data_IF_320054539085
#
_entry.id   IF_320054539085
#
_cell.length_a   1.000
_cell.length_b   1.000
_cell.length_c   1.000
_cell.angle_alpha   90.00
_cell.angle_beta   90.00
_cell.angle_gamma   90.00
#
_symmetry.space_group_name_H-M   'P 1'
#
loop_
_entity.id
_entity.type
_entity.pdbx_description
1 polymer ?
#
# COMPACT_ATOMS: atom_id res chain seq x y z
N UNK A 1 -5.09 22.42 -44.03
CA UNK A 1 -5.34 22.04 -42.78
C UNK A 1 -4.20 22.00 -42.34
N UNK A 2 -3.23 22.92 -41.47
CA UNK A 2 -3.59 23.81 -40.61
C UNK A 2 -4.36 22.82 -38.90
N UNK A 3 -3.32 22.39 -38.29
CA UNK A 3 -3.50 21.04 -37.40
C UNK A 3 -3.67 20.25 -37.17
N UNK A 4 -3.21 19.25 -36.85
CA UNK A 4 -2.53 19.01 -34.91
C UNK A 4 -1.38 18.37 -35.73
N UNK A 5 -0.18 19.17 -35.36
CA UNK A 5 1.12 18.67 -34.93
C UNK A 5 1.59 18.60 -33.86
N UNK A 6 1.79 17.40 -33.16
CA UNK A 6 1.86 17.07 -31.55
C UNK A 6 0.36 16.59 -30.72
N UNK A 7 0.90 15.47 -30.57
CA UNK A 7 0.01 14.90 -29.05
C UNK A 7 0.14 13.42 -28.85
N UNK A 8 2.09 13.15 -29.26
CA UNK A 8 2.63 12.34 -28.59
C UNK A 8 3.35 12.70 -27.82
N UNK A 9 3.34 13.69 -27.03
CA UNK A 9 3.71 13.13 -25.24
C UNK A 9 3.11 12.78 -24.38
N UNK A 10 2.86 11.63 -24.78
CA UNK A 10 1.80 10.67 -24.10
C UNK A 10 2.84 9.81 -22.79
N UNK A 11 3.11 11.05 -21.83
CA UNK A 11 3.61 10.54 -20.19
C UNK A 11 3.25 9.08 -20.29
N UNK A 12 4.78 8.72 -20.40
CA UNK A 12 5.51 7.67 -19.45
C UNK A 12 5.71 7.84 -18.32
N UNK A 13 4.30 8.61 -17.64
CA UNK A 13 4.22 8.77 -16.34
C UNK A 13 4.47 6.88 -15.85
N UNK A 14 5.21 6.52 -15.52
CA UNK A 14 5.60 5.29 -14.77
C UNK A 14 4.73 6.05 -13.20
N UNK A 15 3.85 5.00 -13.36
CA UNK A 15 3.55 5.67 -11.72
C UNK A 15 4.31 4.43 -10.52
N UNK A 16 6.01 5.01 -10.60
CA UNK A 16 6.66 4.27 -9.64
C UNK A 16 5.42 4.71 -8.72
N UNK A 17 4.36 3.89 -7.82
CA UNK A 17 3.64 4.08 -6.57
C UNK A 17 4.68 5.00 -5.73
N UNK A 18 3.84 6.34 -5.52
CA UNK A 18 4.79 7.38 -4.44
C UNK A 18 4.55 6.72 -3.41
N UNK A 19 5.61 5.96 -2.79
CA UNK A 19 5.15 5.68 -1.48
C UNK A 19 4.42 6.49 -0.54
N UNK A 20 3.30 5.94 -0.14
CA UNK A 20 2.42 6.99 0.94
C UNK A 20 3.25 6.68 2.18
N UNK A 21 4.00 7.64 2.97
CA UNK A 21 4.80 7.53 4.45
C UNK A 21 3.74 7.10 5.03
N UNK A 22 2.32 6.53 5.02
CA UNK A 22 2.26 5.77 6.42
C UNK A 22 3.54 5.00 7.05
N UNK A 23 3.60 5.46 8.41
CA UNK A 23 4.69 4.61 8.91
C UNK A 23 4.75 2.79 8.21
N UNK A 24 6.26 2.93 8.10
CA UNK A 24 6.54 1.61 7.26
C UNK A 24 7.24 0.54 8.30
N UNK A 25 6.66 -0.64 8.87
CA UNK A 25 7.32 -1.57 9.76
C UNK A 25 8.40 -1.87 9.52
N UNK A 26 8.99 -2.31 9.76
CA UNK A 26 10.70 -3.05 9.55
C UNK A 26 10.18 -4.45 8.64
N UNK A 27 11.05 -4.34 7.24
CA UNK A 27 11.04 -5.61 6.88
C UNK A 27 11.80 -6.82 7.13
N UNK A 28 12.96 -6.49 7.21
CA UNK A 28 14.23 -7.07 8.31
C UNK A 28 13.35 -8.21 9.33
N UNK A 29 12.32 -7.56 10.09
CA UNK A 29 11.55 -7.94 11.25
C UNK A 29 10.35 -8.75 10.96
N UNK A 30 9.70 -9.81 11.68
CA UNK A 30 8.73 -10.40 11.34
C UNK A 30 8.28 -10.62 12.96
N UNK A 31 6.96 -10.06 13.34
CA UNK A 31 6.42 -9.82 14.52
C UNK A 31 5.00 -11.04 14.20
N UNK A 32 5.01 -12.29 15.47
CA UNK A 32 3.93 -12.78 15.03
C UNK A 32 3.06 -13.51 16.34
N UNK A 33 1.94 -13.65 16.60
CA UNK A 33 0.99 -13.38 18.14
C UNK A 33 0.99 -15.00 17.65
N UNK A 34 1.66 -15.86 18.76
CA UNK A 34 1.89 -17.24 18.98
C UNK A 34 0.45 -17.77 19.70
N UNK A 35 -0.18 -17.14 20.67
CA UNK A 35 -1.37 -17.78 21.67
C UNK A 35 -2.11 -16.13 22.18
N UNK A 36 -3.48 -16.52 22.50
CA UNK A 36 -4.04 -15.69 23.81
C UNK A 36 -4.16 -16.79 24.85
N UNK A 37 -3.65 -16.70 25.92
CA UNK A 37 -3.87 -17.36 27.36
C UNK A 37 -4.64 -16.51 28.49
N UNK A 38 -5.23 -17.46 28.96
CA UNK A 38 -5.84 -18.90 28.81
C UNK A 38 -6.63 -19.12 27.34
N UNK A 39 -6.70 -20.41 27.22
CA UNK A 39 -6.85 -20.51 25.61
C UNK A 39 -8.40 -20.14 25.37
N UNK A 40 -9.40 -20.30 26.35
CA UNK A 40 -11.04 -20.31 26.00
C UNK A 40 -10.83 -18.43 26.06
N UNK A 41 -10.09 -17.71 26.16
CA UNK A 41 -10.44 -16.35 26.76
C UNK A 41 -9.96 -15.19 25.18
N UNK A 42 -9.72 -16.53 24.67
CA UNK A 42 -9.66 -15.97 23.03
C UNK A 42 -10.27 -16.65 22.02
N UNK A 43 -11.18 -17.16 22.72
CA UNK A 43 -12.56 -17.70 21.89
C UNK A 43 -13.24 -16.20 21.28
N UNK A 44 -13.19 -16.31 19.88
CA UNK A 44 -14.02 -15.33 19.66
C UNK A 44 -13.10 -13.88 19.09
N UNK A 45 -11.66 -13.85 19.57
CA UNK A 45 -10.70 -13.03 19.31
C UNK A 45 -10.03 -13.09 18.06
N UNK A 46 -9.45 -12.35 17.09
CA UNK A 46 -8.88 -12.66 16.11
C UNK A 46 -8.00 -11.15 16.17
N UNK A 47 -6.78 -11.89 16.38
CA UNK A 47 -5.49 -11.00 16.06
C UNK A 47 -4.22 -11.33 15.49
N UNK A 48 -3.44 -10.30 15.27
CA UNK A 48 -2.19 -10.70 14.13
C UNK A 48 -1.78 -9.17 14.21
N UNK A 49 -0.64 -9.69 13.48
CA UNK A 49 0.52 -8.18 13.49
C UNK A 49 0.45 -7.86 11.91
N UNK A 50 -0.57 -6.29 11.95
CA UNK A 50 -0.26 -5.89 10.53
C UNK A 50 0.93 -5.30 10.08
N UNK A 51 1.86 -5.20 8.68
CA UNK A 51 2.65 -4.69 8.51
C UNK A 51 4.61 -5.02 8.61
N UNK A 52 5.05 -6.30 9.03
CA UNK A 52 5.80 -6.69 9.14
C UNK A 52 6.06 -6.78 10.93
N UNK A 53 5.89 -5.83 11.77
CA UNK A 53 6.40 -5.80 13.38
C UNK A 53 5.43 -4.12 13.50
N UNK A 54 4.36 -3.66 12.68
CA UNK A 54 4.84 -2.19 13.27
C UNK A 54 3.27 -2.08 14.04
N UNK A 55 2.16 -3.04 13.70
CA UNK A 55 0.90 -2.45 14.29
C UNK A 55 0.03 -3.81 14.56
N UNK A 56 -0.14 -3.98 15.98
CA UNK A 56 -0.85 -5.44 16.50
C UNK A 56 -2.58 -4.96 15.95
N UNK A 57 -2.93 -5.67 15.50
CA UNK A 57 -4.88 -5.57 15.46
C UNK A 57 -5.73 -6.78 16.29
N UNK A 58 -6.27 -6.18 16.43
CA UNK A 58 -7.36 -7.11 17.41
C UNK A 58 -8.63 -6.70 16.79
N UNK A 59 -9.51 -7.84 16.33
CA UNK A 59 -11.38 -7.87 16.54
C UNK A 59 -11.38 -8.81 17.23
N UNK A 60 -12.96 -7.89 17.98
CA UNK A 60 -13.34 -8.57 18.83
C UNK A 60 -15.14 -9.07 18.58
N UNK A 61 -15.17 -10.73 18.37
CA UNK A 61 -15.88 -11.25 17.48
C UNK A 61 -16.67 -11.94 19.32
N UNK A 62 -15.61 -11.99 20.64
CA UNK A 62 -16.29 -12.82 21.83
C UNK A 62 -17.43 -12.38 22.62
N UNK A 63 -18.24 -11.31 22.22
CA UNK A 63 -19.52 -10.95 22.99
C UNK A 63 -18.99 -10.56 24.22
N UNK A 64 -17.28 -10.45 24.47
CA UNK A 64 -17.42 -9.78 25.89
C UNK A 64 -16.54 -8.35 25.61
N UNK A 65 -16.51 -7.38 26.55
CA UNK A 65 -15.69 -6.54 26.77
C UNK A 65 -14.25 -6.87 26.64
N UNK A 66 -13.66 -6.57 25.49
CA UNK A 66 -12.06 -6.66 25.62
C UNK A 66 -11.26 -5.80 26.22
N UNK A 67 -10.25 -5.56 27.25
CA UNK A 67 -9.47 -4.36 27.49
C UNK A 67 -7.77 -4.56 27.35
N UNK A 68 -7.51 -3.79 26.76
CA UNK A 68 -5.80 -3.59 26.47
C UNK A 68 -5.38 -2.98 27.73
N UNK A 69 -4.54 -3.78 28.04
CA UNK A 69 -3.20 -2.92 29.06
C UNK A 69 -2.12 -2.32 28.82
N UNK A 70 -1.79 -0.92 29.08
CA UNK A 70 -1.01 -0.36 28.74
C UNK A 70 0.42 -0.76 29.25
N UNK A 71 1.43 0.09 29.41
CA UNK A 71 2.97 -0.62 29.62
C UNK A 71 2.90 -0.58 31.28
N UNK A 72 2.29 0.33 32.12
CA UNK A 72 2.17 0.15 33.75
C UNK A 72 1.12 -0.37 34.34
N UNK A 73 0.17 -1.30 33.45
CA UNK A 73 -0.69 -2.21 33.86
C UNK A 73 -1.98 -1.21 34.02
N UNK A 74 -2.14 0.21 33.50
CA UNK A 74 -3.58 0.85 33.58
C UNK A 74 -4.36 0.28 31.63
N UNK A 75 -5.27 0.71 32.38
CA UNK A 75 -6.33 0.55 31.11
C UNK A 75 -5.79 1.84 30.24
N UNK A 76 -5.90 1.36 28.77
CA UNK A 76 -5.24 1.79 27.66
C UNK A 76 -6.08 2.26 26.46
N UNK A 77 -6.58 1.14 26.01
CA UNK A 77 -8.14 1.01 25.06
C UNK A 77 -9.02 -0.40 25.40
N UNK A 78 -9.94 -0.17 25.13
CA UNK A 78 -11.16 -1.38 25.28
C UNK A 78 -11.86 -1.62 23.64
N UNK A 79 -11.85 -2.52 23.52
CA UNK A 79 -13.25 -3.16 22.59
C UNK A 79 -14.71 -3.73 23.32
N UNK A 80 -15.60 -2.95 23.49
CA UNK A 80 -16.95 -3.19 24.70
C UNK A 80 -17.96 -4.22 23.75
N UNK A 81 -18.37 -5.18 23.93
CA UNK A 81 -19.45 -6.32 23.68
C UNK A 81 -19.77 -6.39 22.56
N UNK A 82 -20.49 -4.45 22.28
CA UNK A 82 -21.34 -4.37 21.44
C UNK A 82 -20.42 -3.72 19.88
N UNK A 83 -19.26 -3.79 20.27
CA UNK A 83 -18.75 -3.32 19.15
C UNK A 83 -18.16 -1.86 18.99
N UNK A 84 -18.03 -1.50 20.21
CA UNK A 84 -17.33 0.14 20.70
C UNK A 84 -16.24 -0.03 20.62
N UNK A 85 -15.09 1.08 20.35
CA UNK A 85 -14.03 0.78 20.48
C UNK A 85 -13.48 2.05 20.94
N UNK A 86 -13.00 2.19 22.85
CA UNK A 86 -12.31 3.32 23.22
C UNK A 86 -11.06 3.12 23.66
N UNK A 87 -10.39 4.65 23.48
CA UNK A 87 -9.14 4.86 24.37
C UNK A 87 -9.06 5.99 25.36
N UNK A 88 -8.33 5.25 26.03
CA UNK A 88 -8.00 6.23 27.43
C UNK A 88 -6.92 7.47 27.19
N UNK A 89 -7.91 8.87 27.44
CA UNK A 89 -6.84 9.79 27.41
C UNK A 89 -5.88 10.09 28.18
N UNK A 90 -6.38 9.23 29.26
CA UNK A 90 -5.37 9.52 30.25
C UNK A 90 -4.31 8.59 30.71
N UNK A 91 -3.91 7.62 30.03
CA UNK A 91 -3.15 6.53 29.45
C UNK A 91 -2.06 6.77 29.14
N UNK A 92 -0.94 6.92 29.71
CA UNK A 92 0.73 6.86 28.98
C UNK A 92 0.46 6.22 27.82
N UNK A 93 0.00 4.95 27.72
CA UNK A 93 0.50 3.83 26.29
C UNK A 93 0.08 4.93 25.35
N UNK A 94 -1.32 5.63 25.44
CA UNK A 94 -2.20 6.34 24.70
C UNK A 94 -1.17 7.22 23.95
N UNK A 95 -0.40 7.97 24.29
CA UNK A 95 0.56 8.51 23.76
C UNK A 95 1.84 8.51 23.15
N UNK A 96 2.38 7.55 24.07
CA UNK A 96 3.76 6.55 23.74
C UNK A 96 3.09 5.70 22.47
N UNK A 97 2.43 5.43 22.19
CA UNK A 97 2.01 4.70 20.88
C UNK A 97 2.06 5.17 19.30
N UNK A 98 1.68 6.94 19.52
CA UNK A 98 1.91 8.08 18.27
C UNK A 98 3.12 7.74 17.80
N UNK A 99 4.41 7.31 18.59
CA UNK A 99 5.78 7.28 17.67
C UNK A 99 6.25 5.85 17.71
N UNK A 100 6.67 5.47 17.08
CA UNK A 100 7.30 4.15 16.99
C UNK A 100 8.73 3.54 17.98
N UNK A 101 9.31 4.75 18.46
CA UNK A 101 10.27 4.62 19.62
C UNK A 101 10.13 5.64 20.87
N UNK A 102 8.59 6.24 20.87
CA UNK A 102 7.92 6.35 21.89
C UNK A 102 8.81 7.86 22.20
N UNK A 103 9.23 8.43 21.26
CA UNK A 103 9.59 9.92 21.38
C UNK A 103 8.75 11.26 21.39
N UNK A 104 8.03 11.13 22.52
CA UNK A 104 6.74 11.79 22.60
C UNK A 104 6.77 12.88 23.88
N UNK A 105 6.33 13.94 24.20
CA UNK A 105 6.03 14.26 25.59
C UNK A 105 4.77 14.17 26.07
N UNK A 106 4.88 13.14 26.74
CA UNK A 106 3.57 12.55 27.40
C UNK A 106 3.25 13.27 28.99
N UNK A 107 1.81 13.95 28.38
CA UNK A 107 1.07 14.89 29.01
C UNK A 107 1.28 15.19 30.51
N UNK A 108 1.33 15.54 31.58
CA UNK A 108 0.89 15.04 33.27
C UNK A 108 -0.34 14.49 33.11
N UNK A 109 -0.95 15.01 32.65
CA UNK A 109 -2.29 14.12 33.10
C UNK A 109 -2.67 13.03 32.76
N UNK A 110 -1.70 12.41 32.00
CA UNK A 110 -1.59 10.96 31.22
C UNK A 110 -0.66 9.98 32.13
N UNK A 111 -1.40 9.89 33.31
CA UNK A 111 -0.68 8.57 34.42
C UNK A 111 -1.89 7.93 34.94
N UNK A 112 -1.12 6.49 34.54
CA UNK A 112 -1.55 5.16 35.35
C UNK A 112 -2.48 5.11 36.40
N UNK A 113 -2.29 6.02 37.11
CA UNK A 113 -3.04 6.25 38.35
C UNK A 113 -4.22 6.66 38.11
N UNK A 114 -4.68 7.09 37.09
CA UNK A 114 -5.79 8.29 37.17
C UNK A 114 -6.57 7.52 37.22
N UNK A 115 -8.02 8.00 37.22
CA UNK A 115 -9.33 7.57 36.11
C UNK A 115 -9.31 7.74 34.80
N UNK A 116 -9.52 6.39 34.25
CA UNK A 116 -9.79 6.45 32.33
C UNK A 116 -10.85 7.72 32.12
N UNK A 117 -10.04 8.55 30.92
CA UNK A 117 -10.95 9.24 30.39
C UNK A 117 -11.37 8.75 29.25
N UNK A 118 -11.99 8.36 28.90
CA UNK A 118 -12.32 7.33 27.28
C UNK A 118 -12.93 7.81 26.43
N UNK A 119 -12.88 8.10 25.36
CA UNK A 119 -13.04 8.49 24.10
C UNK A 119 -12.81 7.53 23.14
N UNK A 120 -14.41 7.56 22.07
CA UNK A 120 -14.49 6.78 21.37
C UNK A 120 -13.88 6.87 20.21
N UNK A 121 -13.04 6.11 19.51
CA UNK A 121 -12.59 6.21 17.94
C UNK A 121 -13.02 5.62 17.15
N UNK A 122 -13.64 4.26 16.93
CA UNK A 122 -14.51 2.99 16.12
C UNK A 122 -15.51 2.94 16.76
N UNK A 123 -16.20 1.94 16.13
CA UNK A 123 -17.55 0.99 16.32
C UNK A 123 -17.97 -0.34 15.27
N UNK A 124 -17.05 -0.75 14.84
CA UNK A 124 -16.92 -2.02 13.98
C UNK A 124 -16.56 -2.95 14.54
N UNK A 125 -15.60 -2.67 16.32
CA UNK A 125 -15.05 -3.99 16.75
C UNK A 125 -13.59 -4.29 16.31
N UNK A 126 -13.16 -3.55 15.73
CA UNK A 126 -11.47 -3.58 15.23
C UNK A 126 -10.56 -2.32 16.29
N UNK A 127 -9.81 -2.54 16.82
CA UNK A 127 -8.50 -1.52 17.25
C UNK A 127 -7.35 -2.06 16.15
N UNK A 128 -6.44 -1.37 15.83
CA UNK A 128 -5.04 -1.25 15.61
C UNK A 128 -4.34 -0.03 16.40
N UNK A 129 -3.13 -0.40 17.09
CA UNK A 129 -2.01 0.16 17.51
C UNK A 129 -0.66 -0.51 17.04
N UNK A 130 0.67 0.30 17.74
CA UNK A 130 1.47 0.23 17.76
C UNK A 130 1.74 -0.16 19.13
N UNK A 131 2.33 -1.43 19.49
CA UNK A 131 2.91 -1.38 20.61
C UNK A 131 3.89 -1.95 21.09
N UNK A 132 4.88 -1.37 21.79
CA UNK A 132 6.34 -1.22 21.98
C UNK A 132 6.77 -2.45 22.71
N UNK A 133 5.84 -3.72 22.29
CA UNK A 133 6.16 -4.75 23.39
C UNK A 133 6.40 -5.58 22.13
N UNK A 134 5.95 -5.62 20.94
CA UNK A 134 5.72 -6.33 20.17
C UNK A 134 6.55 -6.30 18.72
N UNK A 135 7.40 -4.73 19.02
CA UNK A 135 8.98 -5.10 17.89
C UNK A 135 9.92 -4.43 18.33
N UNK A 136 10.84 -3.83 18.04
CA UNK A 136 12.37 -3.82 18.00
C UNK A 136 12.49 -1.78 17.97
N UNK A 137 12.38 -1.74 19.62
CA UNK A 137 12.57 -0.57 19.98
C UNK A 137 13.99 0.62 19.62
N UNK A 138 14.46 0.26 18.48
CA UNK A 138 15.58 0.63 18.16
C UNK A 138 16.08 1.02 16.71
N UNK A 139 16.64 2.02 16.18
CA UNK A 139 16.63 1.67 14.56
C UNK A 139 18.03 1.17 14.40
N UNK A 140 18.87 0.59 15.24
CA UNK A 140 19.94 -0.24 14.92
C UNK A 140 19.34 -1.71 14.89
N UNK A 141 20.40 -2.61 14.33
CA UNK A 141 20.15 -3.83 13.97
C UNK A 141 20.38 -4.43 15.22
N UNK A 142 19.59 -5.32 16.04
CA UNK A 142 19.90 -6.11 17.12
C UNK A 142 21.06 -6.55 17.73
N UNK A 143 21.33 -6.40 18.95
CA UNK A 143 22.68 -7.48 19.25
C UNK A 143 22.54 -9.10 18.96
N UNK A 144 21.59 -9.52 19.36
CA UNK A 144 21.32 -10.86 18.75
C UNK A 144 21.89 -11.41 17.58
N UNK A 145 21.46 -10.51 16.93
CA UNK A 145 21.85 -10.68 15.16
C UNK A 145 23.40 -10.63 14.54
N UNK A 146 24.09 -11.21 14.62
CA UNK A 146 25.76 -11.89 14.31
C UNK A 146 25.63 -11.81 12.59
N UNK A 147 24.73 -12.03 11.89
CA UNK A 147 24.63 -12.24 10.58
C UNK A 147 23.43 -12.13 10.03
N UNK A 148 23.30 -10.90 9.51
CA UNK A 148 21.79 -10.29 8.78
C UNK A 148 21.27 -11.24 8.07
N UNK A 149 22.04 -11.86 7.32
CA UNK A 149 21.56 -12.82 6.06
C UNK A 149 20.80 -14.38 6.76
N UNK A 150 20.61 -14.34 8.21
CA UNK A 150 19.92 -15.79 8.60
C UNK A 150 18.92 -14.52 9.50
N UNK A 151 18.20 -15.99 9.50
CA UNK A 151 16.84 -15.68 10.80
C UNK A 151 17.71 -16.05 12.28
N UNK A 152 16.65 -15.02 12.87
CA UNK A 152 17.54 -14.72 14.18
C UNK A 152 16.29 -14.63 15.15
N UNK A 153 16.20 -15.70 16.41
CA UNK A 153 15.12 -14.91 17.57
C UNK A 153 15.45 -13.94 18.03
N UNK A 154 14.58 -12.48 18.37
CA UNK A 154 15.07 -11.62 19.46
C UNK A 154 14.42 -11.67 20.43
N UNK A 155 13.27 -11.93 21.04
CA UNK A 155 12.62 -12.28 21.91
C UNK A 155 11.00 -12.51 21.63
N UNK A 156 10.85 -13.83 23.04
CA UNK A 156 9.30 -13.70 23.12
C UNK A 156 8.80 -11.98 24.10
N UNK A 157 7.31 -11.76 23.64
CA UNK A 157 6.54 -10.91 24.62
C UNK A 157 5.34 -11.27 24.57
N UNK A 158 4.59 -10.28 25.38
CA UNK A 158 2.89 -10.55 26.04
C UNK A 158 2.65 -9.29 26.09
N UNK A 159 1.48 -8.89 25.68
CA UNK A 159 0.53 -7.90 25.74
C UNK A 159 -0.76 -8.50 27.32
N UNK A 160 -0.72 -7.49 28.06
CA UNK A 160 -1.99 -8.29 28.70
C UNK A 160 -2.81 -7.35 28.69
N UNK A 161 -3.72 -8.41 28.55
CA UNK A 161 -5.37 -8.13 28.30
C UNK A 161 -6.24 -8.36 29.26
N UNK A 162 -7.47 -7.96 29.49
CA UNK A 162 -8.82 -8.37 30.30
C UNK A 162 -9.77 -9.20 29.47
N UNK A 163 -10.26 -10.11 29.37
CA UNK A 163 -11.87 -10.21 28.72
C UNK A 163 -12.96 -10.84 29.31
N UNK A 164 -14.05 -10.30 29.63
CA UNK A 164 -14.80 -9.94 30.33
C UNK A 164 -14.56 -9.81 31.88
N UNK A 165 -13.64 -9.15 32.11
CA UNK A 165 -12.87 -9.10 33.02
C UNK A 165 -11.60 -9.90 33.54
N UNK A 166 -11.88 -11.13 33.05
CA UNK A 166 -10.47 -12.02 33.26
C UNK A 166 -9.63 -11.78 33.04
N UNK A 167 -8.45 -12.18 33.56
CA UNK A 167 -6.86 -11.78 33.24
C UNK A 167 -6.62 -12.33 31.95
N UNK A 168 -5.71 -12.09 30.94
CA UNK A 168 -5.39 -13.04 29.77
C UNK A 168 -3.81 -12.36 29.08
N UNK A 169 -3.53 -12.51 28.52
CA UNK A 169 -2.40 -12.20 27.66
C UNK A 169 -2.25 -13.16 26.60
N UNK A 170 -2.08 -12.02 25.33
CA UNK A 170 -1.85 -12.40 24.13
C UNK A 170 0.01 -12.44 24.03
N UNK A 171 0.45 -13.15 23.70
CA UNK A 171 1.52 -14.03 23.94
C UNK A 171 2.11 -14.32 21.73
N UNK A 172 3.20 -13.41 21.98
CA UNK A 172 3.60 -13.59 20.39
C UNK A 172 5.81 -13.75 20.50
N UNK A 173 6.18 -13.96 19.17
CA UNK A 173 7.63 -13.80 19.12
C UNK A 173 7.92 -12.60 18.27
N UNK A 174 8.66 -12.19 18.47
CA UNK A 174 9.95 -11.06 17.24
C UNK A 174 11.04 -11.98 16.76
N UNK A 175 11.54 -11.90 15.11
CA UNK A 175 12.59 -12.23 14.55
C UNK A 175 12.95 -11.74 13.54
N UNK A 176 14.40 -11.40 13.45
CA UNK A 176 14.96 -10.82 12.61
C UNK A 176 15.08 -11.88 11.48
N UNK A 177 14.24 -11.86 10.37
CA UNK A 177 13.80 -12.79 8.94
C UNK A 177 15.06 -12.30 7.68
N UNK A 178 15.91 -11.39 8.25
CA UNK A 178 17.56 -11.72 7.49
C UNK A 178 17.23 -10.58 5.91
N UNK A 179 18.25 -10.35 5.52
CA UNK A 179 17.74 -9.01 4.60
C UNK A 179 17.61 -9.61 2.56
N UNK A 180 17.72 -11.01 2.63
CA UNK A 180 17.60 -11.54 1.73
C UNK A 180 16.31 -11.71 1.06
N UNK A 181 15.32 -11.06 1.72
CA UNK A 181 13.80 -11.01 1.29
C UNK A 181 13.56 -10.19 0.24
N UNK A 182 14.17 -9.48 -0.34
CA UNK A 182 13.27 -8.67 -1.29
C UNK A 182 12.88 -9.02 -2.22
N UNK A 183 11.89 -7.85 -2.45
CA UNK A 183 10.66 -8.52 -2.91
C UNK A 183 10.80 -9.08 -4.66
N UNK A 184 10.15 -9.79 -4.80
CA UNK A 184 10.09 -9.88 -6.53
C UNK A 184 9.10 -9.10 -7.60
N UNK A 185 10.38 -8.45 -7.76
CA UNK A 185 9.86 -7.62 -8.74
C UNK A 185 10.44 -7.79 -10.35
N UNK A 186 11.03 -9.23 -10.61
CA UNK A 186 10.89 -9.77 -11.56
C UNK A 186 9.56 -10.36 -12.46
N UNK A 187 8.62 -10.98 -11.86
CA UNK A 187 7.55 -10.88 -12.62
C UNK A 187 6.53 -9.60 -13.03
N UNK A 188 6.81 -8.78 -12.27
CA UNK A 188 6.20 -7.34 -12.80
C UNK A 188 6.96 -7.01 -14.05
N UNK A 189 7.77 -7.07 -13.61
CA UNK A 189 9.23 -6.54 -15.00
C UNK A 189 9.13 -7.24 -16.30
N UNK A 190 8.85 -8.28 -16.29
CA UNK A 190 8.56 -9.41 -17.07
C UNK A 190 7.27 -9.48 -17.81
N UNK A 191 6.16 -9.02 -17.10
CA UNK A 191 4.30 -8.63 -17.21
C UNK A 191 4.47 -7.01 -18.19
N UNK A 192 5.83 -5.86 -17.87
CA UNK A 192 5.81 -4.93 -18.44
C UNK A 192 6.35 -4.74 -19.59
N UNK A 193 7.08 -5.84 -20.06
CA UNK A 193 7.97 -6.15 -21.10
C UNK A 193 6.95 -6.88 -22.19
N UNK A 194 6.26 -7.98 -21.50
CA UNK A 194 5.20 -8.58 -22.59
C UNK A 194 4.57 -7.55 -23.30
N UNK A 195 3.56 -6.78 -22.44
CA UNK A 195 2.27 -5.67 -22.38
C UNK A 195 3.36 -4.57 -23.67
N UNK A 196 4.40 -4.28 -23.99
CA UNK A 196 5.04 -3.37 -24.97
C UNK A 196 5.16 -4.09 -25.75
N UNK A 197 5.50 -5.11 -25.89
CA UNK A 197 6.22 -6.07 -27.12
C UNK A 197 4.30 -6.25 -27.87
N UNK A 198 3.83 -6.50 -27.53
CA UNK A 198 1.77 -6.98 -27.60
C UNK A 198 1.75 -5.72 -28.41
N UNK A 199 1.53 -4.43 -27.21
CA UNK A 199 1.66 -3.54 -28.12
C UNK A 199 2.44 -3.03 -29.18
N UNK A 200 3.40 -2.93 -29.48
CA UNK A 200 4.37 -2.61 -30.97
C UNK A 200 3.96 -3.98 -32.02
N UNK A 201 3.49 -5.11 -31.17
CA UNK A 201 3.27 -6.24 -32.39
C UNK A 201 2.19 -5.73 -33.08
N UNK A 202 1.00 -5.18 -32.75
CA UNK A 202 -0.10 -4.90 -33.24
C UNK A 202 -0.22 -3.30 -33.79
N UNK A 203 0.50 -2.32 -33.29
CA UNK A 203 1.13 -1.30 -33.81
C UNK A 203 1.77 -1.52 -35.85
N UNK A 204 2.49 -2.70 -35.46
CA UNK A 204 3.30 -3.00 -36.50
C UNK A 204 2.08 -3.63 -37.60
N UNK A 205 1.57 -4.69 -37.29
CA UNK A 205 0.62 -5.59 -37.97
C UNK A 205 -0.86 -4.02 -38.80
N UNK A 206 -1.23 -3.44 -37.77
CA UNK A 206 -2.19 -2.16 -38.12
C UNK A 206 -1.69 -1.18 -39.30
N UNK A 207 -0.41 -1.45 -39.16
CA UNK A 207 0.55 -0.49 -40.41
C UNK A 207 0.45 -1.10 -41.55
N UNK A 208 0.02 -2.61 -41.62
CA UNK A 208 0.13 -3.23 -43.22
C UNK A 208 -0.87 -3.70 -43.10
N UNK A 209 -1.91 -3.68 -42.59
CA UNK A 209 -3.03 -4.01 -42.90
C UNK A 209 -4.06 -2.82 -43.53
N UNK A 210 -3.01 -1.20 -43.80
CA UNK A 210 -4.00 -0.38 -44.05
C UNK A 210 -3.29 0.65 -45.54
N UNK A 211 -1.93 -0.82 -46.02
CA UNK A 211 -1.64 0.22 -47.18
C UNK A 211 -2.17 -0.72 -48.37
N UNK A 212 -3.05 -1.34 -48.38
CA UNK A 212 -4.25 -2.43 -49.06
C UNK A 212 -5.12 -1.82 -49.73
N UNK A 213 -5.70 -0.63 -49.16
CA UNK A 213 -6.93 0.31 -49.64
C UNK A 213 -6.50 1.40 -49.87
N UNK A 214 -6.22 1.79 -51.04
CA UNK A 214 -6.06 3.33 -51.64
C UNK A 214 -6.74 3.76 -53.30
N UNK A 215 -8.52 4.12 -53.12
CA UNK A 215 -8.38 4.28 -54.48
C UNK A 215 -7.84 5.00 -55.18
N UNK A 216 -7.86 4.95 -56.72
CA UNK A 216 -7.21 6.10 -57.86
C UNK A 216 -8.28 7.34 -57.41
N UNK A 217 -7.44 8.35 -57.86
CA UNK A 217 -8.39 10.07 -57.39
C UNK A 217 -8.76 10.40 -59.16
N UNK A 218 -10.07 10.61 -59.38
CA UNK A 218 -9.62 11.49 -60.47
C UNK A 218 -9.33 13.27 -60.46
N UNK A 219 -9.04 13.66 -62.20
CA UNK A 219 -8.41 14.36 -62.34
C UNK A 219 -9.26 15.58 -63.18
N UNK A 220 -9.75 17.23 -62.68
CA UNK A 220 -10.30 17.91 -62.97
C UNK A 220 -9.12 19.73 -62.89
N UNK A 221 -9.09 20.10 -64.34
CA UNK A 221 -7.89 20.93 -64.53
C UNK A 221 -9.04 22.12 -65.06
N UNK A 222 -8.44 23.49 -64.94
CA UNK A 222 -9.12 24.43 -65.25
C UNK A 222 -8.69 25.02 -66.37
N UNK A 223 -8.81 26.36 -66.60
CA UNK A 223 -8.60 26.90 -68.15
C UNK A 223 -8.34 28.22 -68.46
N UNK A 224 -8.70 28.74 -69.94
CA UNK A 224 -8.25 29.66 -70.22
C UNK A 224 -6.78 30.66 -70.02
N UNK A 225 -5.82 31.04 -70.92
CA UNK A 225 -6.65 31.48 -72.11
C UNK A 225 -6.04 32.78 -73.27
N UNK A 226 -6.46 32.71 -74.70
CA UNK A 226 -6.07 33.75 -75.34
C UNK A 226 -4.68 34.12 -76.14
N UNK A 227 -4.63 34.17 -77.72
CA UNK A 227 -3.82 35.16 -78.98
C UNK A 227 -2.65 34.32 -79.15
N UNK A 228 -2.61 34.57 -80.36
CA UNK A 228 -3.40 34.94 -81.82
C UNK A 228 -2.55 35.17 -83.14
N UNK A 229 -2.83 34.84 -83.85
CA UNK A 229 -2.98 34.64 -85.80
C UNK A 229 -1.11 34.52 -86.04
N UNK A 230 -0.60 34.32 -87.15
CA UNK A 230 -1.38 33.50 -88.25
C UNK A 230 -0.63 32.62 -88.87
N UNK A 231 -0.70 32.13 -90.60
CA UNK A 231 -1.23 32.32 -91.74
C UNK A 231 -1.13 31.41 -92.28
N UNK A 232 -1.66 30.72 -93.59
CA UNK A 232 -1.27 30.20 -94.74
C UNK A 232 -1.80 28.95 -94.44
N UNK A 233 -3.74 28.31 -95.54
CA UNK A 233 -3.14 28.54 -96.77
C UNK A 233 -3.19 27.28 -97.53
N UNK A 234 -3.92 26.92 -98.46
CA UNK A 234 -4.31 26.24 -99.54
C UNK A 234 -3.43 25.14 -99.50
N UNK A 235 -4.01 23.64 -100.06
CA UNK A 235 -4.84 22.84 -100.73
C UNK A 235 -5.24 21.46 -100.71
N UNK A 236 -6.05 21.41 -101.79
CA UNK A 236 -6.03 19.98 -102.51
C UNK A 236 -6.34 18.48 -101.29
N UNK A 237 -7.35 17.85 -101.70
CA UNK A 237 -8.36 17.64 -102.89
C UNK A 237 -8.80 16.34 -102.92
N UNK A 238 -9.95 15.92 -103.37
CA UNK A 238 -10.61 14.12 -103.73
C UNK A 238 -9.39 13.50 -104.00
N UNK A 239 -9.67 11.98 -103.66
CA UNK A 239 -10.96 11.44 -103.59
C UNK A 239 -10.53 10.55 -102.11
#
# INVERSE_FOLDING_TARGET
>A
MKRVLGFLALLILVAIPASASAHQGNPNFRSEITSVQPKPLGEGLQIEIVNFDDNVRLANHSGKTVLIKGYQGEPYARILADGTVEVNLNSPAYYLNDDRYGNVEVPARANAKATPEWKQVADDGEFSWHDHRSHYMSPTTPPQVKDESKETKIFDYKIPIEVGGQPAKINGTLTWVGNGSKPQVIPFVILGLAIIAALGFWIVRRRRDGDDQKPMPDDEGPSSGTGGTAEGREEKEAW
#
